data_IF_338981910113
#
_entry.id   IF_338981910113
#
_cell.length_a   1.000
_cell.length_b   1.000
_cell.length_c   1.000
_cell.angle_alpha   90.00
_cell.angle_beta   90.00
_cell.angle_gamma   90.00
#
_symmetry.space_group_name_H-M   'P 1'
#
loop_
_entity.id
_entity.type
_entity.pdbx_description
1 polymer ?
#
# COMPACT_ATOMS: atom_id res chain seq x y z
N UNK A 1 33.39 -3.91 3.87
CA UNK A 1 32.52 -3.26 3.46
C UNK A 1 30.90 -3.02 3.58
N UNK A 2 30.26 -3.15 4.31
CA UNK A 2 28.72 -3.00 4.00
C UNK A 2 28.07 -1.91 3.02
N UNK A 3 27.52 -3.15 2.39
CA UNK A 3 27.04 -1.92 0.83
C UNK A 3 25.72 -1.17 1.36
N UNK A 4 25.89 0.21 0.94
CA UNK A 4 25.05 0.90 1.57
C UNK A 4 23.67 0.81 0.82
N UNK A 5 22.64 0.40 1.28
CA UNK A 5 21.29 0.51 1.33
C UNK A 5 21.00 0.41 -0.16
N UNK A 6 21.51 1.47 -1.16
CA UNK A 6 21.08 1.90 -2.66
C UNK A 6 21.71 1.54 -3.22
N UNK A 7 22.86 0.46 -3.16
CA UNK A 7 23.25 -0.36 -3.92
C UNK A 7 23.03 -1.76 -4.41
N UNK A 8 21.61 -2.17 -4.21
CA UNK A 8 20.86 -3.11 -4.47
C UNK A 8 19.41 -2.55 -4.65
N UNK A 9 19.48 -1.28 -4.78
CA UNK A 9 17.59 -0.64 -5.33
C UNK A 9 16.88 -0.98 -6.47
N UNK A 10 15.71 -1.05 -6.61
CA UNK A 10 15.18 -1.27 -7.27
C UNK A 10 14.12 0.36 -7.39
N UNK A 11 14.83 1.26 -8.59
CA UNK A 11 13.92 2.68 -8.79
C UNK A 11 12.59 2.83 -9.65
N UNK A 12 11.61 3.15 -8.88
CA UNK A 12 10.23 3.40 -9.56
C UNK A 12 10.54 5.33 -10.10
N UNK A 13 9.94 5.16 -11.53
CA UNK A 13 9.15 6.01 -11.57
C UNK A 13 7.81 6.73 -11.57
N UNK A 14 7.34 7.92 -11.90
CA UNK A 14 6.25 8.67 -11.39
C UNK A 14 5.67 7.70 -12.57
N UNK A 15 5.52 7.83 -13.99
CA UNK A 15 5.17 7.07 -15.20
C UNK A 15 5.04 5.27 -14.58
N UNK A 16 5.97 4.84 -14.07
CA UNK A 16 5.78 3.53 -13.74
C UNK A 16 4.99 3.27 -12.50
N UNK A 17 4.60 3.94 -11.48
CA UNK A 17 3.56 4.17 -10.53
C UNK A 17 2.59 4.47 -11.01
N UNK A 18 2.21 5.30 -12.00
CA UNK A 18 0.94 5.38 -12.82
C UNK A 18 0.45 4.34 -13.39
N UNK A 19 1.01 3.97 -14.19
CA UNK A 19 1.18 2.72 -14.58
C UNK A 19 0.48 1.67 -14.07
N UNK A 20 1.06 1.38 -13.49
CA UNK A 20 1.11 -0.37 -12.40
C UNK A 20 -0.44 0.13 -11.64
N UNK A 21 -0.55 1.04 -11.00
CA UNK A 21 -2.00 1.64 -10.31
C UNK A 21 -2.85 1.02 -11.29
N UNK A 22 -3.05 2.10 -12.72
CA UNK A 22 -3.73 1.43 -13.60
C UNK A 22 -4.44 -0.09 -13.51
N UNK A 23 -3.29 -0.43 -13.88
CA UNK A 23 -3.15 -1.90 -14.05
C UNK A 23 -3.39 -2.30 -12.50
N UNK A 24 -3.55 -2.38 -11.29
CA UNK A 24 -4.14 -2.79 -10.73
C UNK A 24 -5.60 -2.70 -10.73
N UNK A 25 -5.97 -1.30 -10.68
CA UNK A 25 -7.56 -0.92 -10.60
C UNK A 25 -8.11 -1.83 -11.65
N UNK A 26 -7.68 -2.10 -13.03
CA UNK A 26 -8.35 -3.08 -13.77
C UNK A 26 -7.96 -4.45 -13.30
N UNK A 27 -7.55 -4.62 -12.37
CA UNK A 27 -7.53 -6.23 -11.80
C UNK A 27 -9.00 -6.49 -10.96
N UNK A 28 -9.43 -5.21 -10.29
CA UNK A 28 -10.07 -4.77 -9.24
C UNK A 28 -11.66 -4.33 -9.71
N UNK A 29 -11.51 -3.98 -11.55
CA UNK A 29 -12.68 -3.71 -11.53
C UNK A 29 -14.21 -5.01 -11.58
N UNK A 30 -15.32 -4.58 -11.72
CA UNK A 30 -16.14 -5.66 -11.60
C UNK A 30 -15.75 -6.76 -10.15
N UNK A 31 -15.06 -6.62 -9.17
CA UNK A 31 -14.91 -7.89 -8.24
C UNK A 31 -15.17 -7.12 -6.76
N UNK A 32 -15.80 -6.10 -6.60
CA UNK A 32 -16.54 -5.82 -5.30
C UNK A 32 -17.90 -6.49 -5.20
N UNK A 33 -18.02 -6.84 -3.76
CA UNK A 33 -19.09 -7.53 -3.42
C UNK A 33 -20.46 -7.36 -3.68
N UNK A 34 -20.54 -6.12 -3.58
CA UNK A 34 -21.97 -5.05 -4.09
C UNK A 34 -21.84 -5.06 -5.59
N UNK A 35 -22.67 -5.96 -6.26
CA UNK A 35 -22.63 -6.26 -7.87
C UNK A 35 -21.22 -6.26 -8.82
N UNK A 36 -20.31 -6.30 -8.23
CA UNK A 36 -19.63 -6.36 -8.51
C UNK A 36 -18.70 -4.36 -8.26
N UNK A 37 -19.49 -4.07 -7.32
CA UNK A 37 -19.08 -2.79 -6.73
C UNK A 37 -18.15 -2.79 -5.97
N UNK A 38 -17.45 -1.76 -5.45
CA UNK A 38 -16.77 -1.60 -3.88
C UNK A 38 -17.05 -0.49 -3.55
N UNK A 39 -17.52 -0.09 -2.39
CA UNK A 39 -18.18 0.87 -1.16
C UNK A 39 -17.39 2.12 -1.31
N UNK A 40 -15.71 1.75 -0.71
CA UNK A 40 -15.15 2.63 -0.87
C UNK A 40 -13.45 1.91 -0.40
N UNK A 41 -12.70 3.02 -0.81
CA UNK A 41 -11.14 2.94 -0.98
C UNK A 41 -10.37 3.63 0.62
N UNK A 42 -9.23 2.82 1.06
CA UNK A 42 -8.62 3.17 2.10
C UNK A 42 -7.20 3.08 1.75
N UNK A 43 -6.25 4.28 1.85
CA UNK A 43 -5.16 4.73 1.59
C UNK A 43 -4.29 4.03 3.04
N UNK A 44 -3.29 2.87 3.24
CA UNK A 44 -2.27 3.02 3.98
C UNK A 44 -1.28 4.13 3.85
N UNK A 45 -1.46 4.93 4.45
CA UNK A 45 -0.55 6.11 4.38
C UNK A 45 0.88 5.80 5.13
N UNK A 46 1.85 6.19 4.10
CA UNK A 46 2.23 7.28 3.21
C UNK A 46 1.89 6.76 2.26
N UNK A 47 2.55 5.83 2.18
CA UNK A 47 3.06 5.00 0.64
C UNK A 47 1.63 4.81 -0.18
N UNK A 48 0.53 4.44 0.14
CA UNK A 48 -0.39 3.78 -0.11
C UNK A 48 -1.09 5.26 -0.87
N UNK A 49 -1.32 6.16 -0.25
CA UNK A 49 -2.12 7.62 -0.73
C UNK A 49 -2.04 8.10 -2.89
N UNK A 50 -0.83 7.68 -2.94
CA UNK A 50 -0.84 8.33 -5.01
C UNK A 50 -1.42 6.90 -5.48
N UNK A 51 -1.53 5.57 -4.86
CA UNK A 51 -1.82 4.43 -6.11
C UNK A 51 -3.58 4.39 -5.24
N UNK A 52 -3.67 5.13 -4.16
CA UNK A 52 -5.42 4.97 -3.77
C UNK A 52 -6.32 6.37 -4.81
N UNK A 53 -5.31 6.92 -5.03
CA UNK A 53 -5.99 8.29 -5.59
C UNK A 53 -6.46 7.63 -7.26
N UNK A 54 -4.87 7.35 -7.98
CA UNK A 54 -5.13 6.56 -9.14
C UNK A 54 -6.07 6.09 -9.02
N UNK A 55 -6.36 4.80 -8.53
CA UNK A 55 -7.28 3.66 -8.15
C UNK A 55 -8.59 4.00 -8.22
N UNK A 56 -9.07 4.94 -7.05
CA UNK A 56 -10.14 5.88 -6.62
C UNK A 56 -10.96 6.45 -8.24
N UNK A 57 -9.76 6.99 -8.47
CA UNK A 57 -9.84 7.60 -10.14
C UNK A 57 -10.52 6.69 -11.43
N UNK A 58 -9.77 5.58 -11.64
CA UNK A 58 -9.96 4.69 -12.48
C UNK A 58 -11.10 3.94 -12.51
N UNK A 59 -11.94 3.54 -10.61
CA UNK A 59 -12.81 2.73 -10.57
C UNK A 59 -13.84 3.24 -10.09
N UNK A 60 -13.89 5.08 -10.25
CA UNK A 60 -14.75 5.84 -9.94
C UNK A 60 -15.45 5.61 -8.21
N UNK A 61 -14.47 5.39 -7.44
CA UNK A 61 -14.92 5.31 -6.29
C UNK A 61 -14.51 6.77 -5.53
N UNK A 62 -15.93 6.88 -5.12
CA UNK A 62 -15.26 8.45 -4.24
C UNK A 62 -15.42 8.78 -2.96
N UNK A 63 -15.47 7.61 -2.43
CA UNK A 63 -15.05 7.55 -0.74
C UNK A 63 -14.41 7.10 -0.27
N UNK A 64 -13.39 7.96 -0.22
CA UNK A 64 -11.92 7.73 0.20
C UNK A 64 -11.48 8.16 1.45
N UNK A 65 -10.98 6.98 2.38
CA UNK A 65 -10.44 7.87 3.53
C UNK A 65 -8.78 7.33 4.12
N UNK A 66 -8.67 7.19 4.80
CA UNK A 66 -7.17 6.63 5.03
C UNK A 66 -6.93 5.78 6.67
N UNK A 67 -6.15 5.04 6.86
CA UNK A 67 -5.40 4.64 8.10
C UNK A 67 -3.75 4.70 8.12
N UNK A 68 -3.86 5.40 9.17
CA UNK A 68 -1.93 5.22 9.72
C UNK A 68 -1.90 4.22 10.22
N UNK A 69 -0.47 3.40 10.07
CA UNK A 69 -0.07 2.35 10.91
C UNK A 69 1.15 3.14 11.07
N UNK A 70 2.02 3.10 12.47
CA UNK A 70 3.07 3.20 12.90
C UNK A 70 3.98 1.36 13.45
N UNK A 71 4.89 1.15 12.70
CA UNK A 71 5.56 0.62 13.55
C UNK A 71 6.91 0.73 14.67
N UNK A 72 7.29 0.23 15.53
CA UNK A 72 8.28 0.55 16.57
C UNK A 72 9.12 -0.31 16.70
N UNK A 73 10.34 -0.36 16.03
CA UNK A 73 11.53 -0.67 16.53
C UNK A 73 12.10 -1.14 17.31
N UNK A 74 11.76 -1.53 18.45
CA UNK A 74 12.15 -1.84 19.70
C UNK A 74 13.47 -3.25 19.50
N UNK A 75 14.58 -3.07 19.40
CA UNK A 75 15.36 -4.17 19.28
C UNK A 75 14.80 -5.75 19.57
N UNK A 76 13.95 -6.41 19.39
CA UNK A 76 13.27 -7.51 19.65
C UNK A 76 12.02 -7.86 19.44
N UNK A 77 10.73 -6.96 19.44
CA UNK A 77 9.82 -7.20 19.18
C UNK A 77 9.17 -5.67 18.51
N UNK A 78 9.08 -5.61 17.10
CA UNK A 78 8.16 -4.85 16.40
C UNK A 78 6.84 -4.77 16.42
N UNK A 79 6.44 -3.85 17.56
CA UNK A 79 5.04 -3.74 17.93
C UNK A 79 4.48 -2.69 16.48
N UNK A 80 3.18 -2.99 15.86
CA UNK A 80 2.63 -2.05 15.40
C UNK A 80 1.27 -1.47 15.75
N UNK A 81 1.02 -0.18 15.94
CA UNK A 81 0.19 0.92 16.07
C UNK A 81 -1.04 1.10 15.12
N UNK A 82 -2.33 1.31 15.31
CA UNK A 82 -2.82 2.12 14.60
C UNK A 82 -2.84 3.62 15.10
N UNK A 83 -2.49 4.54 14.22
CA UNK A 83 -2.17 6.19 14.97
C UNK A 83 -3.71 6.69 14.08
N UNK A 84 -4.23 6.55 13.40
CA UNK A 84 -5.71 6.92 12.86
C UNK A 84 -6.05 5.76 12.05
N UNK A 85 -7.77 5.74 12.48
CA UNK A 85 -8.78 5.16 11.94
C UNK A 85 -9.59 5.54 11.01
N UNK A 86 -9.83 4.80 10.00
CA UNK A 86 -11.23 5.43 9.02
C UNK A 86 -11.99 5.24 9.47
N UNK A 87 -13.16 6.03 9.40
CA UNK A 87 -14.77 6.00 9.60
C UNK A 87 -15.32 4.96 10.10
N UNK A 88 -15.72 4.36 11.37
CA UNK A 88 -16.04 3.47 11.67
C UNK A 88 -17.62 2.20 10.86
N UNK A 89 -17.89 4.25 10.94
CA UNK A 89 -19.50 3.42 10.28
C UNK A 89 -19.28 3.31 8.51
N UNK A 90 -18.40 3.38 8.10
CA UNK A 90 -17.67 3.19 6.43
C UNK A 90 -17.30 1.66 6.54
N UNK A 91 -16.51 1.49 7.24
CA UNK A 91 -16.07 0.60 7.56
C UNK A 91 -16.26 -1.09 8.20
N UNK A 92 -17.19 -1.02 8.84
CA UNK A 92 -17.85 -2.11 9.70
C UNK A 92 -16.39 -3.33 9.87
N UNK A 93 -16.44 -4.41 9.13
CA UNK A 93 -15.67 -5.17 9.08
C UNK A 93 -14.57 -5.48 7.62
N UNK A 94 -15.25 -4.35 7.09
CA UNK A 94 -14.34 -4.20 5.94
C UNK A 94 -14.89 -4.44 4.73
N UNK A 95 -15.62 -5.13 4.50
CA UNK A 95 -16.64 -5.52 3.51
C UNK A 95 -16.78 -4.74 2.30
N UNK A 96 -16.53 -4.98 1.17
CA UNK A 96 -16.35 -3.78 0.16
C UNK A 96 -15.35 -2.57 0.17
N UNK A 97 -14.35 -2.66 1.08
CA UNK A 97 -13.40 -1.81 1.37
C UNK A 97 -12.02 -2.41 0.77
N UNK A 98 -11.57 -1.30 -0.31
CA UNK A 98 -10.19 -1.63 -0.70
C UNK A 98 -9.40 -1.07 -0.20
N UNK A 99 -8.62 -2.05 0.53
CA UNK A 99 -7.13 -0.90 1.22
C UNK A 99 -6.47 -1.73 0.41
N UNK A 100 -5.47 -0.15 0.11
CA UNK A 100 -4.01 -0.06 -0.56
C UNK A 100 -2.95 -0.07 0.13
N UNK A 101 -2.23 -0.19 -0.48
CA UNK A 101 -0.69 0.38 0.25
C UNK A 101 0.29 0.25 -0.93
N UNK A 102 1.40 0.79 -0.98
CA UNK A 102 2.49 0.86 -2.43
C UNK A 102 2.85 -0.66 -1.93
N UNK A 103 3.27 -1.54 -1.01
CA UNK A 103 4.39 -2.34 -1.10
C UNK A 103 3.98 -3.23 0.74
N UNK A 104 4.12 -4.83 0.17
CA UNK A 104 3.95 -5.31 1.45
C UNK A 104 5.49 -5.57 1.16
N UNK A 105 6.51 -5.66 2.63
CA UNK A 105 7.66 -6.14 2.73
C UNK A 105 7.27 -7.34 3.61
N UNK A 106 7.13 -7.11 4.81
CA UNK A 106 7.18 -8.39 5.84
C UNK A 106 5.76 -8.52 6.30
N UNK A 107 4.78 -7.92 6.38
CA UNK A 107 3.20 -7.84 6.50
C UNK A 107 2.64 -7.27 7.14
N UNK A 108 3.35 -6.49 8.79
CA UNK A 108 3.68 -6.20 9.84
C UNK A 108 2.46 -5.44 9.80
N UNK A 109 2.12 -4.41 8.91
CA UNK A 109 1.54 -3.31 9.03
C UNK A 109 0.39 -3.88 8.55
N UNK A 110 -0.02 -5.05 7.22
CA UNK A 110 -1.21 -5.20 7.02
C UNK A 110 -2.08 -6.40 8.00
N UNK A 111 -0.67 -6.66 8.30
CA UNK A 111 -1.41 -7.89 9.77
C UNK A 111 -2.38 -7.66 10.99
N UNK A 112 -1.87 -5.80 11.58
CA UNK A 112 -2.87 -5.37 12.38
C UNK A 112 -3.92 -4.87 11.52
N UNK A 113 -3.95 -4.26 10.15
CA UNK A 113 -5.18 -3.53 9.42
C UNK A 113 -5.97 -4.75 9.34
N UNK A 114 -5.53 -6.07 8.88
CA UNK A 114 -5.98 -6.98 9.06
C UNK A 114 -7.27 -7.70 9.87
N UNK A 115 -6.60 -7.32 10.82
CA UNK A 115 -7.38 -8.13 12.91
C UNK A 115 -8.25 -6.94 12.71
N UNK A 116 -8.10 -5.49 12.56
CA UNK A 116 -9.32 -4.71 12.65
C UNK A 116 -10.36 -4.78 11.72
N UNK A 117 -10.08 -5.35 10.91
CA UNK A 117 -11.26 -5.23 8.98
C UNK A 117 -10.91 -6.51 8.39
N UNK A 118 -11.23 -7.83 8.95
CA UNK A 118 -10.82 -8.72 8.03
C UNK A 118 -11.51 -9.10 6.54
N UNK A 119 -12.58 -8.46 6.58
CA UNK A 119 -13.43 -8.62 5.41
C UNK A 119 -13.14 -7.70 4.14
N UNK A 120 -12.30 -6.84 4.57
CA UNK A 120 -11.57 -5.75 3.31
C UNK A 120 -10.48 -6.62 2.45
N UNK A 121 -10.66 -6.06 0.95
CA UNK A 121 -9.80 -6.71 0.24
C UNK A 121 -8.56 -5.53 0.20
N UNK A 122 -7.32 -6.51 0.69
CA UNK A 122 -5.71 -5.85 0.19
C UNK A 122 -5.24 -6.09 -0.90
N UNK A 123 -4.64 -4.70 -1.37
CA UNK A 123 -4.01 -4.88 -2.46
C UNK A 123 -3.13 -3.78 -2.25
N UNK A 124 -1.66 -3.88 -3.24
CA UNK A 124 -0.29 -3.44 -3.01
C UNK A 124 -0.08 -3.58 -4.62
N UNK A 125 0.83 -2.39 -4.84
CA UNK A 125 1.36 -2.48 -6.32
C UNK A 125 2.52 -3.66 -6.46
N UNK A 126 3.64 -3.47 -4.99
CA UNK A 126 4.69 -4.31 -5.12
C UNK A 126 4.24 -5.17 -3.84
N UNK A 127 4.85 -6.62 -3.57
CA UNK A 127 4.61 -7.44 -2.92
C UNK A 127 6.40 -8.09 -2.72
N UNK A 128 6.51 -8.87 -1.36
CA UNK A 128 7.78 -9.08 -1.43
C UNK A 128 7.19 -10.46 -0.77
N UNK A 129 8.02 -11.55 -0.47
CA UNK A 129 7.20 -13.09 -0.38
C UNK A 129 6.96 -13.15 1.29
N UNK A 130 7.56 -12.67 1.74
CA UNK A 130 7.10 -12.76 3.51
C UNK A 130 5.69 -11.82 3.67
N UNK A 131 5.75 -10.53 3.12
CA UNK A 131 4.62 -9.99 3.14
C UNK A 131 3.25 -10.49 2.06
N UNK A 132 3.69 -11.28 1.07
CA UNK A 132 2.25 -11.62 0.05
C UNK A 132 1.16 -12.33 0.58
N UNK A 133 1.19 -13.03 1.60
CA UNK A 133 -0.09 -13.95 2.17
C UNK A 133 -0.76 -12.56 2.56
N UNK A 134 -0.34 -11.81 2.92
CA UNK A 134 -1.42 -10.64 3.63
C UNK A 134 -2.08 -9.72 2.01
N UNK A 135 -1.65 -9.89 1.43
CA UNK A 135 -2.58 -9.25 0.34
C UNK A 135 -3.41 -10.22 -0.54
N UNK A 136 -4.81 -9.78 -1.37
CA UNK A 136 -5.41 -10.01 -2.41
C UNK A 136 -4.74 -10.11 -3.54
N UNK A 137 -4.74 -8.81 -3.95
CA UNK A 137 -3.94 -8.61 -5.00
C UNK A 137 -2.79 -7.84 -5.24
N UNK A 138 -1.78 -7.94 -6.13
CA UNK A 138 -0.69 -7.40 -6.26
C UNK A 138 -0.38 -7.10 -7.70
N UNK A 139 0.59 -6.31 -8.35
CA UNK A 139 1.35 -6.29 -9.47
C UNK A 139 2.53 -7.14 -9.88
N UNK A 140 3.31 -6.70 -9.16
CA UNK A 140 4.46 -7.17 -9.00
C UNK A 140 5.13 -7.95 -7.91
N UNK A 141 5.71 -9.07 -7.84
CA UNK A 141 6.77 -9.33 -7.00
C UNK A 141 8.11 -9.07 -7.20
N UNK A 142 9.27 -8.57 -5.91
CA UNK A 142 10.44 -8.54 -5.61
C UNK A 142 11.04 -9.31 -4.19
N UNK A 143 12.14 -9.74 -4.99
CA UNK A 143 12.78 -10.24 -3.56
C UNK A 143 12.85 -9.67 -2.38
N UNK A 144 12.90 -10.52 -1.72
CA UNK A 144 12.85 -9.92 0.03
C UNK A 144 13.84 -9.15 -0.17
N UNK A 145 14.73 -8.65 -0.26
CA UNK A 145 16.98 -7.90 0.06
C UNK A 145 16.81 -6.84 -0.98
N UNK A 146 15.72 -6.87 -1.74
CA UNK A 146 15.49 -6.01 -2.57
C UNK A 146 14.90 -4.44 -1.62
N UNK A 147 15.85 -3.16 -2.12
CA UNK A 147 14.93 -1.99 -1.33
C UNK A 147 14.28 -1.41 -2.71
N UNK A 148 13.42 -1.09 -2.39
CA UNK A 148 12.59 -0.14 -3.81
C UNK A 148 12.28 1.21 -3.47
N UNK A 149 12.73 2.09 -4.15
CA UNK A 149 12.80 3.45 -3.78
C UNK A 149 11.66 4.07 -4.91
N UNK A 150 11.15 4.14 -4.33
CA UNK A 150 9.40 5.27 -5.23
C UNK A 150 9.74 6.45 -5.40
N UNK A 151 9.52 6.73 -6.34
CA UNK A 151 9.49 8.34 -6.84
C UNK A 151 8.82 9.68 -5.61
N UNK A 152 8.40 9.16 -4.35
CA UNK A 152 8.24 10.16 -3.45
C UNK A 152 9.77 9.83 -2.75
N UNK A 153 10.23 9.07 -2.34
CA UNK A 153 11.32 8.64 -1.59
C UNK A 153 12.48 9.31 -2.17
N UNK A 154 12.75 9.36 -3.32
CA UNK A 154 14.45 10.15 -4.16
C UNK A 154 13.84 11.71 -3.46
N UNK A 155 12.55 12.24 -3.10
CA UNK A 155 12.49 13.89 -2.90
C UNK A 155 13.07 14.11 -1.52
N UNK A 156 13.08 13.08 -0.56
CA UNK A 156 13.58 13.14 0.70
C UNK A 156 15.20 13.25 0.88
N UNK A 157 16.16 12.45 -0.47
CA UNK A 157 17.33 12.41 -0.23
C UNK A 157 17.48 14.07 -0.46
N UNK A 158 18.93 14.21 -0.20
CA UNK A 158 19.80 15.32 0.04
C UNK A 158 19.31 15.64 -1.44
N UNK A 159 18.90 16.60 -2.11
CA UNK A 159 19.13 16.50 -3.66
C UNK A 159 19.71 18.61 -3.44
N UNK A 160 20.69 18.74 -3.79
CA UNK A 160 21.49 19.90 -4.12
C UNK A 160 20.31 20.82 -4.65
N UNK A 161 19.97 22.39 -4.06
CA UNK A 161 18.59 22.92 -4.76
C UNK A 161 19.69 23.12 -6.26
N UNK A 162 18.70 23.33 -7.08
CA UNK A 162 19.37 23.97 -8.30
C UNK A 162 19.76 25.39 -8.31
N UNK A 163 20.65 25.88 -8.46
CA UNK A 163 21.04 26.93 -8.62
C UNK A 163 21.58 27.43 -10.10
#
# INVERSE_FOLDING_TARGET
MEQLPHEKGFHISWDQIHRDSRALAWRLEKRGPFNGEWAAIVAVTRGGMVPTMIIARELDIRVVDTISVKSYDHQSQAEAVILKSPKAKLMGKGKGILVIDDLVDSGRTLEIVKEAYPEAHYATIYAKPKGRPMVDSFITEVSQDTWIFFPWDMALQYVAPYR
#
